data_IF_290194103425
#
_entry.id   IF_290194103425
#
_cell.length_a   1.000
_cell.length_b   1.000
_cell.length_c   1.000
_cell.angle_alpha   90.00
_cell.angle_beta   90.00
_cell.angle_gamma   90.00
#
_symmetry.space_group_name_H-M   'P 1'
#
loop_
_entity.id
_entity.type
_entity.pdbx_description
1 polymer ?
#
# COMPACT_ATOMS: atom_id res chain seq x y z
N UNK A 1 6.33 3.47 7.71
CA UNK A 1 6.47 2.42 8.98
C UNK A 1 5.39 1.93 9.51
N UNK A 2 3.73 2.55 9.43
CA UNK A 2 3.18 1.49 9.77
C UNK A 2 2.81 0.00 9.07
N UNK A 3 2.69 0.11 8.49
CA UNK A 3 2.93 -1.41 8.09
C UNK A 3 3.66 -2.42 8.42
N UNK A 4 5.02 -1.61 9.44
CA UNK A 4 5.43 -3.28 10.18
C UNK A 4 4.84 -3.21 11.57
N UNK A 5 4.25 -1.81 11.88
CA UNK A 5 3.26 -1.96 13.05
C UNK A 5 2.12 -2.80 12.79
N UNK A 6 1.40 -2.97 11.53
CA UNK A 6 0.44 -3.87 11.31
C UNK A 6 0.61 -5.17 11.50
N UNK A 7 1.74 -5.51 10.53
CA UNK A 7 2.37 -6.75 10.37
C UNK A 7 2.83 -7.13 11.90
N UNK A 8 3.48 -6.86 12.66
CA UNK A 8 3.58 -7.34 14.15
C UNK A 8 2.23 -7.03 15.22
N UNK A 9 1.27 -6.36 14.69
CA UNK A 9 -0.16 -6.60 15.47
C UNK A 9 -0.56 -7.98 14.88
N UNK A 10 -0.31 -8.49 13.85
CA UNK A 10 -0.97 -9.41 13.42
C UNK A 10 -0.33 -11.12 13.77
N UNK A 11 1.32 -10.42 13.98
CA UNK A 11 1.56 -11.63 14.65
C UNK A 11 1.68 -13.09 14.35
N UNK A 12 2.06 -13.23 12.40
CA UNK A 12 1.78 -14.10 11.66
C UNK A 12 3.56 -14.98 12.10
N UNK A 13 3.97 -15.91 12.44
CA UNK A 13 5.07 -16.44 12.88
C UNK A 13 6.09 -16.86 11.59
N UNK A 14 5.69 -16.32 10.73
CA UNK A 14 6.11 -16.45 9.03
C UNK A 14 6.95 -14.93 9.07
N UNK A 15 5.90 -14.17 9.25
CA UNK A 15 6.63 -12.43 9.00
C UNK A 15 7.33 -11.72 10.06
N UNK A 16 7.84 -12.22 11.56
CA UNK A 16 8.59 -11.97 12.36
C UNK A 16 9.86 -11.64 12.10
N UNK A 17 10.50 -12.04 11.14
CA UNK A 17 11.66 -12.14 10.66
C UNK A 17 12.16 -10.63 9.63
N UNK A 18 10.87 -9.75 9.21
CA UNK A 18 10.69 -9.23 8.41
C UNK A 18 11.63 -8.18 8.88
N UNK A 19 12.43 -7.01 8.53
CA UNK A 19 12.79 -5.95 8.45
C UNK A 19 12.00 -4.47 8.20
N UNK A 20 12.24 -3.38 8.88
CA UNK A 20 11.69 -2.06 8.65
C UNK A 20 12.43 -1.75 6.98
N UNK A 21 13.45 -2.14 6.96
CA UNK A 21 14.27 -2.14 5.46
C UNK A 21 13.91 -2.35 4.57
N UNK A 22 13.27 -3.72 4.26
CA UNK A 22 12.59 -4.87 3.31
C UNK A 22 11.09 -4.12 3.06
N UNK A 23 10.43 -3.85 4.48
CA UNK A 23 9.14 -3.00 3.80
C UNK A 23 9.21 -1.51 2.40
N UNK A 24 10.59 -0.75 2.99
CA UNK A 24 11.26 0.54 2.98
C UNK A 24 11.33 0.23 1.19
N UNK A 25 12.13 -0.52 1.06
CA UNK A 25 11.97 -1.40 -0.82
C UNK A 25 10.89 -1.63 -1.08
N UNK A 26 10.35 -2.42 -0.87
CA UNK A 26 9.00 -2.74 -1.43
C UNK A 26 8.15 -1.31 -1.52
N UNK A 27 8.11 -0.63 -0.44
CA UNK A 27 7.19 1.11 -0.58
C UNK A 27 7.83 1.46 -1.70
N UNK A 28 9.46 1.86 -2.17
CA UNK A 28 9.39 2.53 -2.92
C UNK A 28 9.11 1.97 -4.23
N UNK A 29 9.50 1.11 -4.74
CA UNK A 29 8.85 -0.48 -5.60
C UNK A 29 7.06 -0.04 -6.09
N UNK A 30 6.78 0.13 -5.03
CA UNK A 30 5.10 0.62 -5.08
C UNK A 30 5.08 1.90 -5.73
N UNK A 31 5.50 2.73 -5.26
CA UNK A 31 5.61 4.47 -5.47
C UNK A 31 5.94 4.77 -6.90
N UNK A 32 7.37 3.88 -7.32
CA UNK A 32 7.58 3.87 -8.98
C UNK A 32 6.63 3.12 -10.04
N UNK A 33 6.36 2.39 -9.09
CA UNK A 33 5.49 1.33 -10.15
C UNK A 33 4.20 2.81 -10.31
N UNK A 34 3.13 2.49 -9.23
CA UNK A 34 2.14 3.15 -9.27
C UNK A 34 1.60 4.54 -9.13
N UNK A 35 2.69 5.09 -8.77
CA UNK A 35 2.73 6.45 -8.68
C UNK A 35 3.46 7.49 -9.42
N UNK A 36 4.66 7.18 -9.80
CA UNK A 36 5.67 8.35 -10.72
C UNK A 36 5.72 7.73 -11.76
N UNK A 37 5.17 6.01 -11.99
CA UNK A 37 5.16 5.48 -13.26
C UNK A 37 6.31 5.74 -13.89
N UNK A 38 7.76 5.17 -13.19
CA UNK A 38 8.69 5.61 -13.56
C UNK A 38 9.82 4.06 -13.89
N UNK A 39 8.90 2.44 -13.46
CA UNK A 39 9.15 1.34 -13.30
C UNK A 39 8.79 0.95 -14.55
N UNK A 40 9.93 0.51 -15.46
CA UNK A 40 9.84 0.12 -16.67
C UNK A 40 8.92 -1.43 -16.39
N UNK A 41 8.18 -1.26 -17.43
CA UNK A 41 7.14 -2.52 -17.62
C UNK A 41 7.14 -2.95 -19.38
N UNK A 42 6.74 -3.82 -19.54
CA UNK A 42 6.68 -4.73 -20.97
C UNK A 42 5.51 -4.48 -21.41
N UNK A 43 4.61 -4.51 -20.41
CA UNK A 43 3.12 -4.88 -21.31
C UNK A 43 2.44 -3.27 -21.37
N UNK A 44 2.19 -2.80 -22.73
CA UNK A 44 1.77 -1.49 -23.33
C UNK A 44 0.48 -0.97 -22.28
N UNK A 45 -0.46 -1.43 -22.04
CA UNK A 45 -1.60 -1.62 -21.33
C UNK A 45 -1.32 -1.04 -20.09
N UNK A 46 -0.69 -1.43 -19.59
CA UNK A 46 -0.29 -1.59 -18.26
C UNK A 46 0.14 0.36 -17.59
N UNK A 47 0.82 0.85 -18.45
CA UNK A 47 1.16 2.06 -18.69
C UNK A 47 0.38 3.27 -18.60
N UNK A 48 -1.20 2.70 -19.14
CA UNK A 48 -2.23 3.57 -19.34
C UNK A 48 -3.35 3.42 -18.19
N UNK A 49 -3.16 2.26 -17.25
CA UNK A 49 -3.97 1.73 -16.52
C UNK A 49 -4.69 2.98 -15.52
N UNK A 50 -5.98 3.36 -15.23
CA UNK A 50 -5.84 3.75 -14.26
C UNK A 50 -5.72 3.32 -12.88
N UNK A 51 -5.41 4.49 -12.12
CA UNK A 51 -4.86 3.75 -10.44
C UNK A 51 -5.89 5.26 -9.76
N UNK A 52 -6.36 4.49 -8.62
CA UNK A 52 -6.94 4.53 -7.35
C UNK A 52 -5.79 4.44 -6.81
N UNK A 53 -5.63 5.73 -5.67
CA UNK A 53 -4.43 5.73 -4.83
C UNK A 53 -5.45 5.83 -3.54
N UNK A 54 -5.40 5.24 -2.21
CA UNK A 54 -6.09 5.23 -1.11
C UNK A 54 -4.86 5.52 -0.11
N UNK A 55 -5.28 6.52 0.80
CA UNK A 55 -4.16 6.86 1.82
C UNK A 55 -4.78 6.18 3.41
N UNK A 56 -4.61 4.94 3.38
CA UNK A 56 -4.88 4.31 4.64
C UNK A 56 -3.65 4.06 5.67
N UNK A 57 -2.56 5.73 5.79
CA UNK A 57 -1.80 5.29 6.79
C UNK A 57 -2.64 5.18 8.42
N UNK A 58 -3.57 6.58 8.50
CA UNK A 58 -4.66 6.44 9.94
C UNK A 58 -4.98 4.80 9.52
N UNK A 59 -5.59 4.43 10.61
CA UNK A 59 -6.16 3.01 10.96
C UNK A 59 -7.49 3.43 10.98
N UNK A 60 -7.99 2.75 9.98
CA UNK A 60 -9.30 2.87 10.02
C UNK A 60 -10.50 1.98 9.70
N UNK A 61 -9.64 0.75 10.87
CA UNK A 61 -10.62 -0.49 11.17
C UNK A 61 -11.75 -0.20 11.86
N UNK A 62 -11.62 0.79 12.85
CA UNK A 62 -12.87 0.48 13.05
C UNK A 62 -13.67 2.23 13.76
N UNK A 63 -12.97 2.90 12.45
CA UNK A 63 -13.49 4.23 12.47
C UNK A 63 -14.67 4.33 10.92
N UNK A 64 -15.34 4.06 11.47
CA UNK A 64 -16.95 3.80 10.40
C UNK A 64 -16.58 5.51 9.48
N UNK A 65 -16.73 6.36 9.85
CA UNK A 65 -16.31 7.77 9.35
C UNK A 65 -15.34 7.59 8.02
N UNK A 66 -14.03 7.47 8.42
CA UNK A 66 -12.95 7.32 7.78
C UNK A 66 -13.07 5.95 6.83
N UNK A 67 -14.03 4.66 6.91
CA UNK A 67 -14.49 3.78 5.89
C UNK A 67 -15.71 4.04 4.99
N UNK A 68 -16.19 5.28 5.59
CA UNK A 68 -16.73 6.14 4.41
C UNK A 68 -16.46 6.70 3.64
N UNK A 69 -15.50 7.29 3.70
CA UNK A 69 -14.31 8.41 3.33
C UNK A 69 -14.05 7.70 1.95
N UNK A 70 -12.87 6.32 2.68
CA UNK A 70 -12.13 5.64 1.76
C UNK A 70 -13.33 5.24 0.75
N UNK A 71 -14.64 4.66 0.71
CA UNK A 71 -15.22 3.76 0.28
C UNK A 71 -16.19 4.90 -1.00
N UNK A 72 -16.35 6.22 -0.55
CA UNK A 72 -16.43 7.15 -1.20
C UNK A 72 -15.88 7.30 -2.36
N UNK A 73 -14.42 6.84 -2.49
CA UNK A 73 -13.72 7.00 -3.41
C UNK A 73 -13.44 6.01 -4.66
N UNK A 74 -13.97 5.13 -4.01
CA UNK A 74 -14.27 3.96 -4.93
C UNK A 74 -15.42 3.87 -5.63
N UNK A 75 -16.23 4.55 -5.40
CA UNK A 75 -17.31 4.38 -6.52
C UNK A 75 -17.25 5.45 -7.42
#
# INVERSE_FOLDING_TARGET
QTCLERLRRRARSEEQGVQLEYLQQLHAQHEQWLVEKSTEVHFADMKHAPILVLDVEKDFEHDAAAQGGLMAQVG
#
